data_IF_856087163976
#
_entry.id   IF_856087163976
#
_cell.length_a   1.000
_cell.length_b   1.000
_cell.length_c   1.000
_cell.angle_alpha   90.00
_cell.angle_beta   90.00
_cell.angle_gamma   90.00
#
_symmetry.space_group_name_H-M   'P 1'
#
loop_
_entity.id
_entity.type
_entity.pdbx_description
1 polymer ?
2 non-polymer ?
3 non-polymer ?
4 non-polymer ?
5 water ?
#
# COMPACT_ATOMS: atom_id res chain seq x y z
N UNK A 8 -36.06 -9.53 26.16
CA UNK A 8 -35.95 -9.82 27.61
C UNK A 8 -35.20 -11.16 27.77
N UNK A 9 -34.31 -11.27 28.75
CA UNK A 9 -33.67 -12.56 29.12
C UNK A 9 -32.61 -12.96 28.07
N UNK A 10 -31.35 -12.70 28.39
CA UNK A 10 -30.13 -13.13 27.64
C UNK A 10 -29.46 -14.23 28.46
N UNK A 11 -28.46 -14.98 27.94
CA UNK A 11 -27.72 -15.90 28.80
C UNK A 11 -26.94 -15.04 29.79
N UNK A 12 -26.49 -15.70 30.84
CA UNK A 12 -25.49 -15.23 31.82
C UNK A 12 -24.26 -14.75 31.07
N UNK A 13 -23.71 -13.55 31.40
CA UNK A 13 -22.37 -13.17 30.96
C UNK A 13 -21.37 -14.28 31.31
N UNK A 14 -21.64 -15.02 32.39
CA UNK A 14 -20.82 -16.18 32.85
C UNK A 14 -20.58 -17.17 31.71
N UNK A 15 -21.56 -17.40 30.82
CA UNK A 15 -21.49 -18.46 29.76
C UNK A 15 -21.51 -17.82 28.35
N UNK A 16 -21.53 -16.50 28.25
CA UNK A 16 -21.58 -15.79 26.95
C UNK A 16 -20.99 -14.39 27.14
N UNK A 17 -19.70 -14.21 26.81
CA UNK A 17 -18.87 -13.06 27.26
C UNK A 17 -19.39 -11.74 26.68
N UNK A 18 -20.11 -11.81 25.56
CA UNK A 18 -20.57 -10.63 24.81
C UNK A 18 -21.59 -9.83 25.63
N UNK A 19 -22.41 -10.48 26.45
CA UNK A 19 -23.59 -9.78 27.07
C UNK A 19 -23.24 -9.28 28.47
N UNK A 20 -21.96 -9.20 28.85
CA UNK A 20 -21.55 -8.42 30.06
C UNK A 20 -22.12 -7.01 29.86
N UNK A 21 -22.62 -6.33 30.90
CA UNK A 21 -23.25 -5.00 30.69
C UNK A 21 -22.18 -4.02 30.19
N UNK A 22 -22.56 -3.19 29.23
CA UNK A 22 -21.76 -2.04 28.73
C UNK A 22 -21.45 -1.13 29.93
N UNK A 23 -20.19 -0.75 30.04
CA UNK A 23 -19.62 0.22 31.01
C UNK A 23 -18.32 0.71 30.40
N UNK A 24 -17.65 1.70 31.00
CA UNK A 24 -16.38 2.26 30.48
C UNK A 24 -15.25 1.26 30.77
N UNK A 25 -15.58 0.17 31.48
CA UNK A 25 -14.69 -1.00 31.69
C UNK A 25 -14.49 -1.77 30.36
N UNK A 26 -15.41 -1.65 29.41
CA UNK A 26 -15.44 -2.55 28.21
C UNK A 26 -15.76 -1.81 26.90
N UNK A 27 -16.37 -0.62 26.91
CA UNK A 27 -16.81 0.06 25.65
C UNK A 27 -17.01 1.56 25.88
N UNK A 28 -16.62 2.37 24.89
CA UNK A 28 -16.64 3.86 24.95
C UNK A 28 -17.20 4.38 23.61
N UNK A 29 -18.25 5.20 23.68
CA UNK A 29 -18.94 5.79 22.51
C UNK A 29 -18.60 7.27 22.43
N UNK A 30 -18.55 7.82 21.21
CA UNK A 30 -18.47 9.28 20.97
C UNK A 30 -19.70 9.89 21.66
N UNK A 31 -19.50 11.04 22.31
CA UNK A 31 -20.61 11.79 22.93
C UNK A 31 -20.52 13.20 22.36
N UNK A 32 -21.02 13.36 21.13
CA UNK A 32 -20.99 14.63 20.37
C UNK A 32 -22.30 14.76 19.59
N UNK A 33 -22.41 15.82 18.82
CA UNK A 33 -23.65 16.19 18.08
C UNK A 33 -23.85 15.24 16.89
N UNK A 34 -22.77 14.64 16.39
CA UNK A 34 -22.77 13.68 15.27
C UNK A 34 -23.36 12.37 15.82
N UNK A 35 -22.87 11.95 16.99
CA UNK A 35 -23.27 10.69 17.67
C UNK A 35 -24.69 10.80 18.23
N UNK A 36 -25.35 11.95 18.06
CA UNK A 36 -26.67 12.23 18.66
C UNK A 36 -27.74 11.42 17.92
N UNK A 37 -27.71 11.41 16.58
CA UNK A 37 -28.69 10.69 15.72
C UNK A 37 -28.22 9.25 15.51
N UNK A 38 -29.13 8.38 15.06
CA UNK A 38 -28.84 7.06 14.46
C UNK A 38 -27.92 6.21 15.32
N UNK A 39 -27.08 5.40 14.66
CA UNK A 39 -26.24 4.33 15.28
C UNK A 39 -25.15 4.99 16.09
N UNK A 40 -24.97 4.67 17.39
CA UNK A 40 -23.83 5.16 18.17
C UNK A 40 -22.49 4.94 17.46
N UNK A 41 -21.52 5.83 17.68
CA UNK A 41 -20.17 5.75 17.08
C UNK A 41 -19.23 5.17 18.15
N UNK A 42 -18.53 4.07 17.82
CA UNK A 42 -17.62 3.37 18.78
C UNK A 42 -16.32 4.15 18.82
N UNK A 43 -15.84 4.51 20.02
CA UNK A 43 -14.49 5.12 20.18
C UNK A 43 -13.48 4.01 20.50
N UNK A 44 -13.89 3.04 21.31
CA UNK A 44 -13.04 1.89 21.65
C UNK A 44 -13.79 0.86 22.45
N UNK A 45 -13.15 -0.30 22.71
CA UNK A 45 -13.68 -1.32 23.60
C UNK A 45 -12.76 -2.52 23.69
N UNK A 46 -13.13 -3.50 24.51
CA UNK A 46 -12.48 -4.82 24.50
C UNK A 46 -12.75 -5.42 23.11
N UNK A 47 -11.90 -6.31 22.63
CA UNK A 47 -12.20 -6.98 21.33
C UNK A 47 -13.59 -7.67 21.45
N UNK A 48 -13.95 -8.19 22.62
CA UNK A 48 -15.26 -8.85 22.85
C UNK A 48 -16.39 -7.89 22.49
N UNK A 49 -16.28 -6.66 22.98
CA UNK A 49 -17.33 -5.65 22.81
C UNK A 49 -17.35 -5.15 21.36
N UNK A 50 -16.19 -5.02 20.73
CA UNK A 50 -16.13 -4.63 19.30
C UNK A 50 -16.84 -5.70 18.46
N UNK A 51 -16.61 -6.97 18.78
CA UNK A 51 -17.27 -8.12 18.07
C UNK A 51 -18.77 -8.07 18.33
N UNK A 52 -19.19 -7.82 19.57
CA UNK A 52 -20.65 -7.75 19.86
C UNK A 52 -21.27 -6.66 18.96
N UNK A 53 -20.64 -5.49 18.85
CA UNK A 53 -21.17 -4.33 18.08
C UNK A 53 -21.07 -4.55 16.57
N UNK A 54 -20.11 -5.36 16.13
CA UNK A 54 -19.96 -5.76 14.70
C UNK A 54 -21.16 -6.60 14.24
N UNK A 55 -21.83 -7.27 15.19
CA UNK A 55 -22.85 -8.31 14.97
C UNK A 55 -24.04 -8.04 15.90
N UNK A 56 -24.45 -6.77 16.00
CA UNK A 56 -25.40 -6.31 17.05
C UNK A 56 -26.82 -6.76 16.71
N UNK A 57 -27.60 -7.25 17.68
CA UNK A 57 -28.98 -7.74 17.42
C UNK A 57 -29.92 -6.59 16.99
N UNK A 58 -29.65 -5.35 17.40
CA UNK A 58 -30.65 -4.26 17.37
C UNK A 58 -30.62 -3.49 16.05
N UNK A 59 -29.55 -3.59 15.27
CA UNK A 59 -29.45 -2.90 13.96
C UNK A 59 -28.23 -3.36 13.18
N UNK A 60 -28.28 -3.15 11.86
CA UNK A 60 -27.18 -3.41 10.91
C UNK A 60 -26.24 -2.20 10.99
N UNK A 61 -24.97 -2.41 10.70
CA UNK A 61 -23.96 -1.33 10.84
C UNK A 61 -22.91 -1.52 9.76
N UNK A 62 -23.32 -1.37 8.49
CA UNK A 62 -22.45 -1.63 7.35
C UNK A 62 -21.11 -0.88 7.47
N UNK A 63 -21.14 0.35 7.99
CA UNK A 63 -19.94 1.25 8.02
C UNK A 63 -18.90 0.66 8.97
N UNK A 64 -19.32 0.25 10.16
CA UNK A 64 -18.44 -0.40 11.16
C UNK A 64 -17.89 -1.71 10.57
N UNK A 65 -18.70 -2.51 9.88
CA UNK A 65 -18.28 -3.83 9.30
C UNK A 65 -17.12 -3.56 8.35
N UNK A 66 -17.28 -2.58 7.44
CA UNK A 66 -16.27 -2.18 6.44
C UNK A 66 -14.98 -1.70 7.13
N UNK A 67 -15.08 -0.79 8.10
CA UNK A 67 -13.90 -0.23 8.79
C UNK A 67 -13.22 -1.35 9.62
N UNK A 68 -14.01 -2.21 10.25
CA UNK A 68 -13.51 -3.31 11.10
C UNK A 68 -12.67 -4.28 10.26
N UNK A 69 -13.21 -4.76 9.16
CA UNK A 69 -12.51 -5.76 8.30
C UNK A 69 -11.29 -5.16 7.60
N UNK A 70 -11.22 -3.83 7.41
CA UNK A 70 -10.01 -3.12 6.90
C UNK A 70 -8.94 -3.07 8.00
N UNK A 71 -9.32 -2.85 9.27
CA UNK A 71 -8.37 -2.40 10.32
C UNK A 71 -8.05 -3.50 11.35
N UNK A 72 -8.86 -4.56 11.45
CA UNK A 72 -8.86 -5.46 12.64
C UNK A 72 -7.47 -6.09 12.87
N UNK A 73 -6.66 -6.30 11.84
CA UNK A 73 -5.40 -7.06 11.99
C UNK A 73 -4.42 -6.23 12.82
N UNK A 74 -4.68 -4.94 13.03
CA UNK A 74 -3.87 -4.09 13.94
C UNK A 74 -4.20 -4.41 15.40
N UNK A 75 -5.20 -5.23 15.72
CA UNK A 75 -5.52 -5.47 17.14
C UNK A 75 -5.95 -6.91 17.39
N UNK A 76 -6.07 -7.73 16.35
CA UNK A 76 -6.70 -9.06 16.43
C UNK A 76 -6.17 -9.91 15.26
N UNK A 77 -5.76 -11.15 15.49
CA UNK A 77 -5.32 -12.03 14.37
C UNK A 77 -6.55 -12.57 13.65
N UNK A 78 -6.40 -12.89 12.34
CA UNK A 78 -7.47 -13.55 11.59
C UNK A 78 -8.04 -14.80 12.26
N UNK A 79 -7.17 -15.64 12.82
CA UNK A 79 -7.59 -16.88 13.51
C UNK A 79 -8.44 -16.49 14.72
N UNK A 80 -8.07 -15.45 15.44
CA UNK A 80 -8.80 -15.01 16.63
C UNK A 80 -10.14 -14.40 16.22
N UNK A 81 -10.19 -13.65 15.13
CA UNK A 81 -11.46 -13.09 14.62
C UNK A 81 -12.43 -14.24 14.31
N UNK A 82 -11.99 -15.25 13.57
CA UNK A 82 -12.86 -16.40 13.28
C UNK A 82 -13.33 -17.03 14.60
N UNK A 83 -12.44 -17.22 15.58
CA UNK A 83 -12.79 -17.88 16.87
C UNK A 83 -13.82 -17.01 17.59
N UNK A 84 -13.65 -15.69 17.54
CA UNK A 84 -14.63 -14.77 18.18
C UNK A 84 -15.98 -14.79 17.46
N UNK A 85 -16.02 -14.88 16.12
CA UNK A 85 -17.31 -14.91 15.39
C UNK A 85 -18.04 -16.25 15.63
N UNK A 86 -17.31 -17.35 15.71
CA UNK A 86 -17.90 -18.64 16.10
C UNK A 86 -18.40 -18.55 17.56
N UNK A 87 -17.62 -17.99 18.46
CA UNK A 87 -18.03 -17.85 19.87
C UNK A 87 -19.33 -17.03 19.93
N UNK A 88 -19.39 -15.93 19.17
CA UNK A 88 -20.63 -15.09 19.09
C UNK A 88 -21.81 -15.94 18.59
N UNK A 89 -21.56 -16.83 17.62
CA UNK A 89 -22.61 -17.62 16.93
C UNK A 89 -23.24 -18.62 17.91
N UNK A 90 -22.42 -19.22 18.77
CA UNK A 90 -22.85 -20.35 19.64
C UNK A 90 -23.51 -19.76 20.89
N UNK A 91 -24.72 -19.25 20.74
CA UNK A 91 -25.43 -18.49 21.81
C UNK A 91 -26.14 -19.48 22.73
N UNK A 92 -25.80 -19.52 24.04
CA UNK A 92 -26.50 -20.39 25.01
C UNK A 92 -27.89 -19.85 25.36
N UNK A 93 -28.76 -20.75 25.81
CA UNK A 93 -30.14 -20.36 26.20
C UNK A 93 -30.07 -19.63 27.53
N UNK A 94 -30.96 -18.64 27.78
CA UNK A 94 -31.02 -17.98 29.08
C UNK A 94 -31.46 -18.92 30.22
N UNK A 95 -31.30 -18.47 31.47
CA UNK A 95 -31.67 -19.24 32.70
C UNK A 95 -33.19 -19.38 32.67
N UNK A 96 -33.74 -20.61 32.64
CA UNK A 96 -35.11 -20.82 32.21
C UNK A 96 -36.18 -20.15 33.10
N UNK A 97 -35.87 -19.86 34.38
CA UNK A 97 -36.84 -19.34 35.39
C UNK A 97 -37.70 -20.50 35.93
N UNK A 98 -37.97 -21.51 35.08
CA UNK A 98 -38.67 -22.80 35.36
C UNK A 98 -39.95 -22.53 36.16
N UNK A 99 -40.78 -21.60 35.68
CA UNK A 99 -41.94 -21.03 36.40
C UNK A 99 -41.47 -20.35 37.70
N UNK A 114 -40.72 -17.80 25.91
CA UNK A 114 -39.55 -16.93 26.19
C UNK A 114 -38.40 -17.25 25.22
N UNK A 115 -38.01 -18.53 25.17
CA UNK A 115 -37.09 -19.12 24.16
C UNK A 115 -37.47 -18.60 22.77
N UNK A 116 -38.77 -18.63 22.45
CA UNK A 116 -39.31 -18.32 21.10
C UNK A 116 -38.97 -16.87 20.72
N UNK A 117 -39.12 -15.92 21.64
CA UNK A 117 -38.70 -14.51 21.43
C UNK A 117 -37.16 -14.41 21.36
N UNK A 118 -36.47 -15.05 22.27
CA UNK A 118 -34.98 -15.04 22.33
C UNK A 118 -34.45 -15.44 20.96
N UNK A 119 -34.98 -16.52 20.37
CA UNK A 119 -34.53 -17.07 19.05
C UNK A 119 -34.90 -16.10 17.93
N UNK A 120 -36.05 -15.45 18.00
CA UNK A 120 -36.52 -14.55 16.91
C UNK A 120 -35.82 -13.19 16.99
N UNK A 121 -35.67 -12.62 18.19
CA UNK A 121 -35.23 -11.20 18.34
C UNK A 121 -33.75 -11.11 18.72
N UNK A 122 -33.14 -12.17 19.24
CA UNK A 122 -31.71 -12.12 19.64
C UNK A 122 -30.87 -13.05 18.75
N UNK A 123 -31.08 -14.35 18.86
CA UNK A 123 -30.24 -15.40 18.21
C UNK A 123 -30.25 -15.18 16.68
N UNK A 124 -31.42 -15.12 16.03
CA UNK A 124 -31.49 -15.19 14.56
C UNK A 124 -30.82 -13.94 13.99
N UNK A 125 -31.12 -12.74 14.52
CA UNK A 125 -30.47 -11.51 14.06
C UNK A 125 -28.94 -11.51 14.25
N UNK A 126 -28.44 -12.07 15.36
CA UNK A 126 -26.98 -12.07 15.66
C UNK A 126 -26.29 -13.03 14.68
N UNK A 127 -26.90 -14.17 14.42
CA UNK A 127 -26.33 -15.23 13.54
C UNK A 127 -26.33 -14.71 12.10
N UNK A 128 -27.41 -14.06 11.63
CA UNK A 128 -27.46 -13.43 10.29
C UNK A 128 -26.37 -12.35 10.21
N UNK A 129 -26.12 -11.59 11.28
CA UNK A 129 -25.14 -10.47 11.22
C UNK A 129 -23.72 -11.04 11.13
N UNK A 130 -23.45 -12.15 11.81
CA UNK A 130 -22.16 -12.92 11.74
C UNK A 130 -21.95 -13.40 10.29
N UNK A 131 -22.97 -14.04 9.70
CA UNK A 131 -22.88 -14.57 8.31
C UNK A 131 -22.63 -13.40 7.36
N UNK A 132 -23.20 -12.22 7.61
CA UNK A 132 -22.97 -11.00 6.79
C UNK A 132 -21.50 -10.56 6.95
N UNK A 133 -20.92 -10.66 8.14
CA UNK A 133 -19.48 -10.34 8.36
C UNK A 133 -18.64 -11.36 7.57
N UNK A 134 -18.93 -12.64 7.67
CA UNK A 134 -18.22 -13.69 6.88
C UNK A 134 -18.29 -13.35 5.39
N UNK A 135 -19.43 -12.88 4.90
CA UNK A 135 -19.67 -12.57 3.47
C UNK A 135 -18.79 -11.39 3.05
N UNK A 136 -18.78 -10.29 3.81
CA UNK A 136 -17.90 -9.12 3.54
C UNK A 136 -16.43 -9.55 3.59
N UNK A 137 -16.11 -10.44 4.52
CA UNK A 137 -14.72 -10.93 4.76
C UNK A 137 -14.23 -11.68 3.51
N UNK A 138 -15.00 -12.63 3.00
CA UNK A 138 -14.50 -13.41 1.83
C UNK A 138 -14.59 -12.58 0.55
N UNK A 139 -15.55 -11.64 0.48
CA UNK A 139 -15.74 -10.80 -0.71
C UNK A 139 -14.55 -9.83 -0.87
N UNK A 140 -14.19 -9.10 0.20
CA UNK A 140 -13.30 -7.92 0.13
C UNK A 140 -11.94 -8.21 0.77
N UNK A 141 -11.77 -9.32 1.50
CA UNK A 141 -10.47 -9.60 2.18
C UNK A 141 -10.09 -11.07 2.09
N UNK A 142 -10.28 -11.69 0.92
CA UNK A 142 -10.04 -13.13 0.75
C UNK A 142 -8.55 -13.42 0.93
N UNK A 143 -7.69 -12.41 0.73
CA UNK A 143 -6.23 -12.54 0.93
C UNK A 143 -5.95 -13.15 2.32
N UNK A 144 -6.78 -12.90 3.33
CA UNK A 144 -6.53 -13.53 4.67
C UNK A 144 -6.56 -15.05 4.53
N UNK A 145 -7.49 -15.58 3.72
CA UNK A 145 -7.66 -17.04 3.51
C UNK A 145 -6.61 -17.58 2.54
N UNK A 146 -6.20 -16.75 1.57
CA UNK A 146 -5.13 -17.10 0.61
C UNK A 146 -3.84 -17.26 1.41
N UNK A 147 -3.61 -16.40 2.40
CA UNK A 147 -2.37 -16.42 3.23
C UNK A 147 -2.42 -17.57 4.25
N UNK A 148 -3.61 -18.07 4.60
CA UNK A 148 -3.77 -19.08 5.69
C UNK A 148 -4.83 -20.10 5.30
N UNK A 149 -4.42 -21.23 4.72
CA UNK A 149 -5.34 -22.27 4.20
C UNK A 149 -6.10 -22.91 5.38
N UNK A 150 -5.46 -23.00 6.54
CA UNK A 150 -6.10 -23.55 7.76
C UNK A 150 -7.25 -22.60 8.18
N UNK A 151 -7.05 -21.29 8.06
CA UNK A 151 -8.13 -20.33 8.36
C UNK A 151 -9.34 -20.68 7.47
N UNK A 152 -9.11 -20.98 6.20
CA UNK A 152 -10.20 -21.25 5.22
C UNK A 152 -10.85 -22.61 5.55
N UNK A 153 -10.06 -23.60 5.97
CA UNK A 153 -10.55 -24.93 6.41
C UNK A 153 -11.52 -24.74 7.58
N UNK A 154 -11.12 -23.93 8.57
CA UNK A 154 -11.97 -23.66 9.75
C UNK A 154 -13.27 -23.01 9.24
N UNK A 155 -13.17 -22.03 8.35
CA UNK A 155 -14.35 -21.27 7.90
C UNK A 155 -15.28 -22.23 7.13
N UNK A 156 -14.73 -23.03 6.22
CA UNK A 156 -15.55 -23.94 5.39
C UNK A 156 -16.23 -24.97 6.28
N UNK A 157 -15.50 -25.61 7.18
CA UNK A 157 -16.04 -26.59 8.15
C UNK A 157 -17.20 -25.97 8.94
N UNK A 158 -17.01 -24.76 9.45
CA UNK A 158 -18.05 -24.08 10.27
C UNK A 158 -19.30 -23.77 9.42
N UNK A 159 -19.13 -23.14 8.25
CA UNK A 159 -20.26 -22.69 7.39
C UNK A 159 -21.09 -23.93 7.00
N UNK A 160 -20.42 -25.05 6.78
CA UNK A 160 -21.14 -26.25 6.31
C UNK A 160 -21.84 -26.93 7.49
N UNK A 161 -21.53 -26.56 8.75
CA UNK A 161 -22.21 -27.08 9.98
C UNK A 161 -23.51 -26.31 10.22
N UNK A 162 -23.66 -25.15 9.59
CA UNK A 162 -24.80 -24.24 9.88
C UNK A 162 -26.03 -24.85 9.21
N UNK A 163 -27.08 -25.15 9.96
CA UNK A 163 -28.28 -25.88 9.45
C UNK A 163 -29.58 -25.08 9.59
N UNK A 164 -29.56 -23.86 10.14
CA UNK A 164 -30.73 -22.98 10.25
C UNK A 164 -31.40 -22.64 8.92
N UNK A 165 -32.72 -22.87 8.84
CA UNK A 165 -33.57 -22.57 7.66
C UNK A 165 -33.23 -21.18 7.11
N UNK A 166 -33.31 -20.13 7.93
CA UNK A 166 -33.03 -18.74 7.50
C UNK A 166 -31.54 -18.52 7.15
N UNK A 167 -30.62 -19.34 7.67
CA UNK A 167 -29.16 -19.17 7.40
C UNK A 167 -28.82 -19.65 5.97
N UNK A 168 -29.71 -20.43 5.33
CA UNK A 168 -29.36 -21.18 4.10
C UNK A 168 -28.94 -20.23 2.97
N UNK A 169 -29.71 -19.19 2.67
CA UNK A 169 -29.39 -18.26 1.55
C UNK A 169 -27.97 -17.70 1.79
N UNK A 170 -27.68 -17.26 3.02
CA UNK A 170 -26.37 -16.68 3.45
C UNK A 170 -25.24 -17.68 3.25
N UNK A 171 -25.42 -18.93 3.68
CA UNK A 171 -24.37 -19.98 3.56
C UNK A 171 -24.05 -20.18 2.07
N UNK A 172 -25.09 -20.29 1.22
CA UNK A 172 -24.97 -20.47 -0.26
C UNK A 172 -24.18 -19.29 -0.86
N UNK A 173 -24.51 -18.09 -0.43
CA UNK A 173 -23.88 -16.82 -0.90
C UNK A 173 -22.37 -16.85 -0.55
N UNK A 174 -22.03 -17.21 0.69
CA UNK A 174 -20.61 -17.28 1.12
C UNK A 174 -19.92 -18.39 0.30
N UNK A 175 -20.53 -19.56 0.18
CA UNK A 175 -19.94 -20.68 -0.58
C UNK A 175 -19.61 -20.23 -2.01
N UNK A 176 -20.50 -19.47 -2.64
CA UNK A 176 -20.38 -19.12 -4.07
C UNK A 176 -19.21 -18.13 -4.20
N UNK A 177 -19.10 -17.19 -3.27
CA UNK A 177 -17.96 -16.21 -3.23
C UNK A 177 -16.66 -16.98 -3.12
N UNK A 178 -16.59 -17.94 -2.20
CA UNK A 178 -15.35 -18.73 -1.98
C UNK A 178 -14.99 -19.47 -3.28
N UNK A 179 -15.93 -20.23 -3.82
CA UNK A 179 -15.80 -20.93 -5.13
C UNK A 179 -15.24 -19.95 -6.17
N UNK A 180 -15.79 -18.74 -6.27
CA UNK A 180 -15.36 -17.73 -7.27
C UNK A 180 -13.91 -17.28 -6.99
N UNK A 181 -13.58 -16.96 -5.74
CA UNK A 181 -12.24 -16.44 -5.36
C UNK A 181 -11.18 -17.50 -5.63
N UNK A 182 -11.51 -18.76 -5.32
CA UNK A 182 -10.62 -19.92 -5.55
C UNK A 182 -10.42 -20.12 -7.06
N UNK A 183 -11.44 -19.85 -7.88
CA UNK A 183 -11.37 -20.02 -9.36
C UNK A 183 -10.44 -18.94 -9.90
N UNK A 184 -10.70 -17.68 -9.55
CA UNK A 184 -9.97 -16.49 -10.04
C UNK A 184 -8.54 -16.45 -9.46
N UNK A 185 -8.19 -17.42 -8.60
CA UNK A 185 -6.78 -17.68 -8.23
C UNK A 185 -6.18 -18.69 -9.22
N UNK A 186 -6.74 -19.90 -9.29
CA UNK A 186 -6.30 -20.99 -10.21
C UNK A 186 -6.55 -20.56 -11.66
N UNK A 187 -5.99 -19.39 -12.03
CA UNK A 187 -6.21 -18.66 -13.32
C UNK A 187 -7.66 -18.84 -13.79
N UNK A 193 -4.11 -8.49 -20.19
CA UNK A 193 -4.13 -7.06 -20.62
C UNK A 193 -5.03 -6.91 -21.85
N UNK A 194 -5.88 -5.89 -21.86
CA UNK A 194 -6.88 -5.66 -22.93
C UNK A 194 -7.01 -4.14 -23.17
N UNK A 195 -6.49 -3.66 -24.30
CA UNK A 195 -6.36 -2.23 -24.67
C UNK A 195 -7.71 -1.69 -25.16
N UNK A 196 -8.20 -0.66 -24.48
CA UNK A 196 -9.46 0.07 -24.83
C UNK A 196 -9.18 1.10 -25.95
N UNK A 197 -7.91 1.35 -26.29
CA UNK A 197 -7.50 2.21 -27.43
C UNK A 197 -6.05 1.87 -27.76
N UNK A 198 -5.52 2.26 -28.93
CA UNK A 198 -4.18 1.85 -29.33
C UNK A 198 -3.13 2.47 -28.43
N UNK A 199 -2.27 1.63 -27.80
CA UNK A 199 -1.13 2.12 -27.02
C UNK A 199 -0.02 2.58 -27.94
N UNK A 200 0.91 3.44 -27.50
CA UNK A 200 1.96 3.92 -28.39
C UNK A 200 2.97 2.85 -28.76
N UNK A 201 3.64 2.98 -29.92
CA UNK A 201 4.74 2.09 -30.24
C UNK A 201 5.89 2.26 -29.23
N UNK A 202 6.54 1.14 -28.90
CA UNK A 202 7.68 1.03 -27.95
C UNK A 202 8.87 1.78 -28.56
N UNK A 203 9.55 2.59 -27.78
CA UNK A 203 10.68 3.45 -28.23
C UNK A 203 11.99 2.73 -27.90
N UNK A 204 12.89 2.61 -28.89
CA UNK A 204 14.22 1.96 -28.77
C UNK A 204 15.29 2.99 -29.13
N UNK A 205 16.46 2.91 -28.49
CA UNK A 205 17.57 3.89 -28.64
C UNK A 205 18.83 3.13 -29.07
N UNK A 206 19.74 2.80 -28.15
CA UNK A 206 20.98 2.04 -28.49
C UNK A 206 20.73 0.55 -28.20
N UNK A 207 20.31 0.17 -26.99
CA UNK A 207 19.90 -1.23 -26.67
C UNK A 207 18.80 -1.71 -27.62
N UNK A 208 18.93 -2.92 -28.17
CA UNK A 208 17.91 -3.53 -29.09
C UNK A 208 17.29 -4.72 -28.37
N UNK A 209 16.04 -5.09 -28.71
CA UNK A 209 15.34 -6.21 -28.09
C UNK A 209 16.17 -7.50 -28.04
N UNK A 210 15.97 -8.30 -27.00
CA UNK A 210 16.69 -9.58 -26.80
C UNK A 210 18.09 -9.37 -26.27
N UNK A 211 18.65 -8.16 -26.42
CA UNK A 211 20.03 -7.80 -26.01
C UNK A 211 19.99 -7.25 -24.58
N UNK A 212 19.33 -7.97 -23.67
CA UNK A 212 19.07 -7.52 -22.27
C UNK A 212 20.39 -7.15 -21.55
N UNK A 213 21.53 -7.73 -21.97
CA UNK A 213 22.83 -7.55 -21.25
C UNK A 213 23.39 -6.16 -21.56
N UNK A 214 22.92 -5.54 -22.65
CA UNK A 214 23.31 -4.17 -23.07
C UNK A 214 22.37 -3.12 -22.44
N UNK A 215 21.41 -3.53 -21.61
CA UNK A 215 20.43 -2.60 -21.00
C UNK A 215 21.13 -1.78 -19.92
N UNK A 216 20.99 -0.45 -20.01
CA UNK A 216 21.62 0.56 -19.13
C UNK A 216 20.71 1.79 -19.16
N UNK A 217 20.79 2.59 -18.12
CA UNK A 217 20.15 3.91 -18.07
C UNK A 217 20.31 4.63 -19.42
N UNK A 218 21.52 4.62 -20.02
CA UNK A 218 21.87 5.52 -21.15
C UNK A 218 21.67 4.85 -22.53
N UNK A 219 21.45 3.54 -22.62
CA UNK A 219 21.33 2.81 -23.92
C UNK A 219 19.84 2.49 -24.22
N UNK A 220 19.00 2.35 -23.20
CA UNK A 220 17.54 2.28 -23.39
C UNK A 220 17.04 3.68 -23.71
N UNK A 221 15.84 3.77 -24.28
CA UNK A 221 15.23 5.06 -24.67
C UNK A 221 14.68 5.69 -23.40
N UNK A 222 14.97 6.97 -23.06
CA UNK A 222 14.39 7.57 -21.87
C UNK A 222 12.85 7.48 -21.82
N UNK A 223 12.15 7.67 -22.95
CA UNK A 223 10.66 7.53 -23.01
C UNK A 223 10.27 6.15 -22.47
N UNK A 224 10.85 5.10 -23.00
CA UNK A 224 10.44 3.74 -22.68
C UNK A 224 10.91 3.34 -21.28
N UNK A 225 12.02 3.87 -20.77
CA UNK A 225 12.41 3.67 -19.33
C UNK A 225 11.24 4.19 -18.47
N UNK A 226 10.76 5.40 -18.76
CA UNK A 226 9.68 6.04 -17.98
C UNK A 226 8.39 5.22 -18.10
N UNK A 227 8.05 4.75 -19.31
CA UNK A 227 6.84 3.92 -19.57
C UNK A 227 6.91 2.59 -18.80
N UNK A 228 8.02 1.87 -18.91
CA UNK A 228 8.12 0.50 -18.32
C UNK A 228 8.17 0.63 -16.79
N UNK A 229 8.79 1.67 -16.26
CA UNK A 229 8.83 1.88 -14.79
C UNK A 229 7.44 2.27 -14.28
N UNK A 230 6.74 3.09 -15.05
CA UNK A 230 5.35 3.48 -14.74
C UNK A 230 4.44 2.23 -14.71
N UNK A 231 4.51 1.36 -15.71
CA UNK A 231 3.71 0.11 -15.75
C UNK A 231 4.06 -0.73 -14.52
N UNK A 232 5.34 -0.87 -14.19
CA UNK A 232 5.76 -1.71 -13.04
C UNK A 232 5.24 -1.06 -11.75
N UNK A 233 5.43 0.26 -11.60
CA UNK A 233 5.03 0.98 -10.37
C UNK A 233 3.52 1.01 -10.23
N UNK A 234 2.80 1.19 -11.34
CA UNK A 234 1.32 1.10 -11.36
C UNK A 234 0.87 -0.27 -10.82
N UNK A 235 1.46 -1.37 -11.30
CA UNK A 235 1.09 -2.75 -10.91
C UNK A 235 1.36 -2.93 -9.40
N UNK A 236 2.51 -2.47 -8.91
CA UNK A 236 2.85 -2.62 -7.47
C UNK A 236 1.84 -1.81 -6.67
N UNK A 237 1.55 -0.57 -7.10
CA UNK A 237 0.60 0.35 -6.42
C UNK A 237 -0.77 -0.31 -6.32
N UNK A 238 -1.25 -0.89 -7.42
CA UNK A 238 -2.61 -1.43 -7.53
C UNK A 238 -2.76 -2.70 -6.68
N UNK A 239 -1.65 -3.33 -6.27
CA UNK A 239 -1.73 -4.58 -5.47
C UNK A 239 -1.70 -4.27 -3.97
N UNK A 240 -1.48 -3.01 -3.55
CA UNK A 240 -1.37 -2.70 -2.08
C UNK A 240 -2.77 -2.63 -1.47
N UNK A 241 -3.07 -3.48 -0.48
CA UNK A 241 -4.38 -3.44 0.24
C UNK A 241 -4.26 -2.45 1.39
N UNK A 242 -5.30 -1.66 1.68
CA UNK A 242 -5.28 -0.76 2.84
C UNK A 242 -4.76 -1.41 4.13
N UNK A 243 -5.20 -2.64 4.40
CA UNK A 243 -4.85 -3.41 5.62
C UNK A 243 -3.33 -3.60 5.75
N UNK A 244 -2.56 -3.51 4.66
CA UNK A 244 -1.08 -3.65 4.70
C UNK A 244 -0.46 -2.41 5.38
N UNK A 245 -1.21 -1.32 5.48
CA UNK A 245 -0.73 -0.04 6.09
C UNK A 245 -1.24 0.11 7.52
N UNK A 246 -2.40 -0.48 7.87
CA UNK A 246 -3.09 -0.18 9.16
C UNK A 246 -2.24 -0.77 10.28
N UNK A 247 -2.07 -0.02 11.37
CA UNK A 247 -1.33 -0.45 12.56
C UNK A 247 0.15 -0.55 12.30
N UNK A 248 0.69 0.25 11.37
CA UNK A 248 2.13 0.24 10.97
C UNK A 248 2.65 -1.21 10.80
N UNK A 249 1.83 -2.11 10.25
CA UNK A 249 2.08 -3.59 10.27
C UNK A 249 3.30 -3.95 9.40
N UNK A 250 3.65 -3.12 8.40
CA UNK A 250 4.82 -3.36 7.50
C UNK A 250 6.15 -3.16 8.24
N UNK A 251 6.15 -2.56 9.43
CA UNK A 251 7.38 -2.34 10.25
C UNK A 251 7.41 -3.27 11.46
N UNK A 252 6.46 -4.21 11.57
CA UNK A 252 6.29 -5.11 12.75
C UNK A 252 6.70 -6.53 12.40
N UNK A 253 6.71 -7.39 13.41
CA UNK A 253 7.18 -8.80 13.35
C UNK A 253 6.52 -9.53 12.17
N UNK A 254 5.21 -9.35 11.97
CA UNK A 254 4.41 -10.11 10.98
C UNK A 254 4.27 -9.30 9.68
N UNK A 255 5.33 -8.62 9.23
CA UNK A 255 5.27 -7.66 8.10
C UNK A 255 5.23 -8.42 6.77
N UNK A 256 6.00 -9.49 6.64
CA UNK A 256 6.14 -10.24 5.36
C UNK A 256 4.80 -10.85 4.96
N UNK A 257 3.87 -10.98 5.91
CA UNK A 257 2.56 -11.67 5.70
C UNK A 257 1.44 -10.63 5.73
N UNK A 258 1.54 -9.60 6.56
CA UNK A 258 0.53 -8.50 6.66
C UNK A 258 0.70 -7.50 5.50
N UNK A 259 1.92 -7.31 4.97
CA UNK A 259 2.27 -6.18 4.04
C UNK A 259 3.13 -6.67 2.88
N UNK A 260 2.80 -7.79 2.21
CA UNK A 260 3.70 -8.32 1.19
C UNK A 260 3.76 -7.38 -0.05
N UNK A 261 2.64 -6.76 -0.41
CA UNK A 261 2.56 -5.92 -1.63
C UNK A 261 3.29 -4.61 -1.36
N UNK A 262 3.03 -4.03 -0.20
CA UNK A 262 3.66 -2.77 0.28
C UNK A 262 5.17 -2.96 0.38
N UNK A 263 5.65 -4.10 0.90
CA UNK A 263 7.09 -4.31 1.09
C UNK A 263 7.72 -4.40 -0.31
N UNK A 264 7.04 -5.01 -1.26
CA UNK A 264 7.59 -5.15 -2.64
C UNK A 264 7.72 -3.75 -3.26
N UNK A 265 6.70 -2.91 -3.11
CA UNK A 265 6.67 -1.50 -3.55
C UNK A 265 7.78 -0.72 -2.85
N UNK A 266 7.98 -0.88 -1.53
CA UNK A 266 9.06 -0.15 -0.79
C UNK A 266 10.44 -0.62 -1.27
N UNK A 267 10.63 -1.92 -1.45
CA UNK A 267 11.93 -2.44 -1.90
C UNK A 267 12.20 -1.95 -3.34
N UNK A 268 11.16 -1.82 -4.15
CA UNK A 268 11.27 -1.33 -5.52
C UNK A 268 11.78 0.10 -5.50
N UNK A 269 11.14 0.95 -4.69
CA UNK A 269 11.46 2.40 -4.53
C UNK A 269 12.91 2.56 -4.07
N UNK A 270 13.31 1.81 -3.06
CA UNK A 270 14.70 1.79 -2.53
C UNK A 270 15.71 1.47 -3.65
N UNK A 271 15.47 0.38 -4.35
CA UNK A 271 16.38 -0.14 -5.40
C UNK A 271 16.48 0.87 -6.55
N UNK A 272 15.35 1.44 -6.95
CA UNK A 272 15.34 2.35 -8.11
C UNK A 272 16.03 3.66 -7.74
N UNK A 273 15.72 4.22 -6.56
CA UNK A 273 16.33 5.46 -6.05
C UNK A 273 17.85 5.27 -5.94
N UNK A 274 18.30 4.15 -5.38
CA UNK A 274 19.76 3.84 -5.24
C UNK A 274 20.36 3.59 -6.62
N UNK A 275 19.62 2.99 -7.56
CA UNK A 275 20.12 2.78 -8.93
C UNK A 275 20.41 4.14 -9.57
N UNK A 276 19.50 5.09 -9.43
CA UNK A 276 19.70 6.44 -10.03
C UNK A 276 20.94 7.06 -9.42
N UNK A 277 21.10 6.91 -8.11
CA UNK A 277 22.25 7.51 -7.39
C UNK A 277 23.55 6.89 -7.89
N UNK A 278 23.56 5.57 -8.02
CA UNK A 278 24.71 4.77 -8.47
C UNK A 278 25.10 5.25 -9.87
N UNK A 279 24.13 5.34 -10.80
CA UNK A 279 24.40 5.74 -12.20
C UNK A 279 25.13 7.09 -12.21
N UNK A 280 24.70 8.04 -11.36
CA UNK A 280 25.31 9.40 -11.33
C UNK A 280 26.72 9.30 -10.73
N UNK A 281 26.85 8.71 -9.56
CA UNK A 281 28.10 8.82 -8.76
C UNK A 281 29.18 7.96 -9.42
N UNK A 282 28.82 6.87 -10.10
CA UNK A 282 29.82 5.98 -10.76
C UNK A 282 30.21 6.56 -12.12
N UNK A 283 29.54 7.60 -12.63
CA UNK A 283 29.96 8.28 -13.88
C UNK A 283 31.11 9.23 -13.49
N UNK A 284 32.34 8.72 -13.56
CA UNK A 284 33.52 9.42 -13.00
C UNK A 284 33.85 10.57 -13.94
N UNK A 285 33.68 10.32 -15.23
CA UNK A 285 33.92 11.30 -16.30
C UNK A 285 32.84 12.38 -16.19
N UNK A 286 33.24 13.65 -16.14
CA UNK A 286 32.35 14.80 -15.89
C UNK A 286 31.25 14.88 -16.96
N UNK A 287 31.61 14.86 -18.24
CA UNK A 287 30.68 15.04 -19.37
C UNK A 287 29.63 13.92 -19.32
N UNK A 288 30.10 12.71 -19.05
CA UNK A 288 29.25 11.51 -18.92
C UNK A 288 28.27 11.69 -17.76
N UNK A 289 28.76 12.10 -16.59
CA UNK A 289 27.91 12.31 -15.40
C UNK A 289 26.83 13.37 -15.68
N UNK A 290 27.15 14.46 -16.39
CA UNK A 290 26.16 15.51 -16.77
C UNK A 290 25.12 14.89 -17.71
N UNK A 291 25.57 14.09 -18.68
CA UNK A 291 24.66 13.47 -19.65
C UNK A 291 23.73 12.49 -18.90
N UNK A 292 24.22 11.90 -17.81
CA UNK A 292 23.48 10.88 -17.01
C UNK A 292 22.41 11.63 -16.20
N UNK A 293 22.79 12.68 -15.51
CA UNK A 293 21.83 13.50 -14.73
C UNK A 293 20.82 14.10 -15.71
N UNK A 294 21.24 14.50 -16.91
CA UNK A 294 20.33 15.12 -17.91
C UNK A 294 19.30 14.07 -18.38
N UNK A 295 19.74 12.86 -18.64
CA UNK A 295 18.85 11.74 -19.04
C UNK A 295 17.87 11.40 -17.91
N UNK A 296 18.31 11.43 -16.67
CA UNK A 296 17.41 11.16 -15.51
C UNK A 296 16.33 12.26 -15.47
N UNK A 297 16.69 13.52 -15.72
CA UNK A 297 15.70 14.64 -15.73
C UNK A 297 14.72 14.43 -16.89
N UNK A 298 15.21 13.97 -18.03
CA UNK A 298 14.34 13.65 -19.18
C UNK A 298 13.36 12.56 -18.75
N UNK A 299 13.83 11.53 -18.03
CA UNK A 299 12.97 10.41 -17.55
C UNK A 299 11.92 11.01 -16.61
N UNK A 300 12.33 11.94 -15.76
CA UNK A 300 11.47 12.66 -14.79
C UNK A 300 10.35 13.40 -15.57
N UNK A 301 10.67 14.05 -16.69
CA UNK A 301 9.64 14.79 -17.49
C UNK A 301 8.63 13.78 -18.06
N UNK A 302 9.06 12.61 -18.54
CA UNK A 302 8.11 11.61 -19.07
C UNK A 302 7.24 11.04 -17.93
N UNK A 303 7.80 10.77 -16.75
CA UNK A 303 7.02 10.42 -15.55
C UNK A 303 5.92 11.47 -15.30
N UNK A 304 6.29 12.75 -15.37
CA UNK A 304 5.32 13.87 -15.19
C UNK A 304 4.22 13.79 -16.25
N UNK A 305 4.59 13.63 -17.53
CA UNK A 305 3.63 13.46 -18.63
C UNK A 305 2.70 12.26 -18.35
N UNK A 306 3.16 11.24 -17.62
CA UNK A 306 2.39 9.98 -17.36
C UNK A 306 1.63 10.06 -16.03
N UNK A 307 1.74 11.19 -15.32
CA UNK A 307 1.16 11.32 -13.96
C UNK A 307 1.74 10.23 -13.05
N UNK A 308 3.01 9.83 -13.27
CA UNK A 308 3.70 8.92 -12.33
C UNK A 308 4.47 9.77 -11.31
N UNK A 309 3.77 10.31 -10.33
CA UNK A 309 4.40 11.15 -9.27
C UNK A 309 5.28 10.27 -8.39
N UNK A 310 4.95 8.97 -8.33
CA UNK A 310 5.84 8.03 -7.62
C UNK A 310 7.23 8.13 -8.23
N UNK A 311 7.33 8.01 -9.55
CA UNK A 311 8.62 8.08 -10.29
C UNK A 311 9.29 9.44 -10.18
N UNK A 312 8.52 10.52 -10.30
CA UNK A 312 9.03 11.90 -10.18
C UNK A 312 9.78 11.98 -8.84
N UNK A 313 9.14 11.52 -7.77
CA UNK A 313 9.61 11.76 -6.39
C UNK A 313 10.69 10.74 -6.01
N UNK A 314 10.75 9.60 -6.68
CA UNK A 314 11.96 8.74 -6.60
C UNK A 314 13.18 9.49 -7.14
N UNK A 315 13.06 10.15 -8.29
CA UNK A 315 14.20 10.92 -8.88
C UNK A 315 14.51 12.10 -7.95
N UNK A 316 13.49 12.80 -7.44
CA UNK A 316 13.72 13.86 -6.42
C UNK A 316 14.51 13.28 -5.25
N UNK A 317 14.12 12.10 -4.73
CA UNK A 317 14.79 11.43 -3.60
C UNK A 317 16.27 11.18 -3.97
N UNK A 318 16.54 10.71 -5.18
CA UNK A 318 17.91 10.38 -5.59
C UNK A 318 18.77 11.64 -5.61
N UNK A 319 18.26 12.74 -6.20
CA UNK A 319 19.06 13.99 -6.40
C UNK A 319 19.26 14.72 -5.07
N UNK A 320 18.38 14.53 -4.10
CA UNK A 320 18.54 15.13 -2.75
C UNK A 320 19.30 14.18 -1.82
N UNK A 321 19.75 13.00 -2.29
CA UNK A 321 20.53 12.07 -1.45
C UNK A 321 21.85 12.77 -1.15
N UNK A 322 22.51 12.43 -0.04
CA UNK A 322 23.73 13.20 0.38
C UNK A 322 24.84 13.00 -0.67
N UNK A 323 24.91 11.86 -1.34
CA UNK A 323 26.00 11.52 -2.29
C UNK A 323 25.83 12.31 -3.59
N UNK A 324 24.60 12.69 -3.96
CA UNK A 324 24.31 13.39 -5.25
C UNK A 324 24.04 14.88 -4.99
N UNK A 325 23.31 15.22 -3.93
CA UNK A 325 22.96 16.63 -3.60
C UNK A 325 24.21 17.54 -3.69
N UNK A 326 25.35 17.04 -3.23
CA UNK A 326 26.62 17.81 -3.07
C UNK A 326 27.37 17.94 -4.39
N UNK A 327 26.92 17.32 -5.48
CA UNK A 327 27.62 17.39 -6.80
C UNK A 327 27.32 18.70 -7.54
N UNK A 328 27.70 19.83 -6.92
CA UNK A 328 27.41 21.20 -7.42
C UNK A 328 27.93 21.35 -8.85
N UNK A 329 29.08 20.79 -9.19
CA UNK A 329 29.66 21.01 -10.55
C UNK A 329 28.73 20.37 -11.59
N UNK A 330 28.20 19.19 -11.29
CA UNK A 330 27.29 18.47 -12.22
C UNK A 330 25.99 19.28 -12.41
N UNK A 331 25.35 19.74 -11.34
CA UNK A 331 24.07 20.48 -11.46
C UNK A 331 24.30 21.78 -12.26
N UNK A 332 25.36 22.53 -11.96
CA UNK A 332 25.67 23.85 -12.60
C UNK A 332 25.87 23.66 -14.11
N UNK A 333 26.37 22.49 -14.54
CA UNK A 333 26.66 22.22 -15.95
C UNK A 333 25.38 21.89 -16.73
N UNK A 334 24.22 21.66 -16.08
CA UNK A 334 22.97 21.30 -16.82
C UNK A 334 22.51 22.47 -17.70
N UNK A 335 21.89 22.18 -18.83
CA UNK A 335 21.05 23.15 -19.57
C UNK A 335 20.08 23.81 -18.59
N UNK A 336 19.88 25.11 -18.74
CA UNK A 336 18.98 25.87 -17.85
C UNK A 336 17.59 25.22 -17.82
N UNK A 337 17.07 24.74 -18.94
CA UNK A 337 15.69 24.22 -19.01
C UNK A 337 15.62 22.94 -18.17
N UNK A 338 16.62 22.05 -18.30
CA UNK A 338 16.66 20.78 -17.54
C UNK A 338 16.72 21.12 -16.05
N UNK A 339 17.51 22.11 -15.63
CA UNK A 339 17.68 22.44 -14.18
C UNK A 339 16.35 22.96 -13.66
N UNK A 340 15.61 23.70 -14.49
CA UNK A 340 14.31 24.35 -14.15
C UNK A 340 13.31 23.24 -13.82
N UNK A 341 13.10 22.34 -14.77
CA UNK A 341 12.24 21.14 -14.64
C UNK A 341 12.60 20.42 -13.34
N UNK A 342 13.88 20.22 -13.02
CA UNK A 342 14.27 19.51 -11.78
C UNK A 342 13.85 20.32 -10.54
N UNK A 343 14.18 21.62 -10.48
CA UNK A 343 13.86 22.50 -9.33
C UNK A 343 12.36 22.47 -9.05
N UNK A 344 11.57 22.49 -10.11
CA UNK A 344 10.08 22.45 -10.06
C UNK A 344 9.66 21.09 -9.45
N UNK A 345 10.20 19.98 -9.94
CA UNK A 345 9.92 18.65 -9.36
C UNK A 345 10.28 18.69 -7.88
N UNK A 346 11.48 19.19 -7.55
CA UNK A 346 12.02 19.22 -6.16
C UNK A 346 11.02 19.98 -5.25
N UNK A 347 10.44 21.06 -5.78
CA UNK A 347 9.55 21.98 -5.03
C UNK A 347 8.19 21.29 -4.73
N UNK A 348 7.77 20.28 -5.52
CA UNK A 348 6.54 19.48 -5.25
C UNK A 348 6.59 18.95 -3.81
N UNK A 349 7.77 18.50 -3.35
CA UNK A 349 8.02 17.86 -2.03
C UNK A 349 8.12 18.89 -0.88
N UNK A 350 8.45 20.14 -1.18
CA UNK A 350 8.69 21.17 -0.13
C UNK A 350 7.39 21.55 0.57
N UNK A 351 7.49 21.95 1.84
CA UNK A 351 6.36 22.44 2.67
C UNK A 351 5.35 21.29 2.85
N UNK A 352 5.81 20.13 3.31
CA UNK A 352 5.00 18.90 3.52
C UNK A 352 4.15 18.57 2.27
N UNK A 353 4.76 18.66 1.08
CA UNK A 353 4.24 18.17 -0.22
C UNK A 353 3.04 19.02 -0.66
N UNK A 354 2.99 20.28 -0.24
CA UNK A 354 1.90 21.23 -0.55
C UNK A 354 1.59 21.23 -2.06
N UNK A 355 2.58 21.54 -2.89
CA UNK A 355 2.42 21.65 -4.38
C UNK A 355 2.14 20.27 -4.99
N UNK A 356 2.68 19.21 -4.41
CA UNK A 356 2.45 17.84 -4.93
C UNK A 356 0.96 17.54 -4.77
N UNK A 357 0.40 17.89 -3.61
CA UNK A 357 -1.03 17.60 -3.29
C UNK A 357 -1.94 18.42 -4.18
N UNK A 358 -1.60 19.67 -4.46
CA UNK A 358 -2.37 20.49 -5.43
C UNK A 358 -2.32 19.77 -6.78
N UNK A 359 -1.13 19.33 -7.22
CA UNK A 359 -0.98 18.77 -8.58
C UNK A 359 -1.80 17.48 -8.69
N UNK A 360 -1.68 16.59 -7.70
CA UNK A 360 -2.36 15.28 -7.68
C UNK A 360 -3.88 15.47 -7.86
N UNK A 361 -4.46 16.48 -7.20
CA UNK A 361 -5.93 16.72 -7.25
C UNK A 361 -6.37 17.30 -8.59
N UNK A 362 -5.46 17.83 -9.41
CA UNK A 362 -5.73 18.54 -10.68
C UNK A 362 -5.68 17.59 -11.90
N UNK A 363 -5.09 16.39 -11.79
CA UNK A 363 -4.78 15.58 -13.00
C UNK A 363 -5.92 14.61 -13.31
N UNK A 364 -5.93 14.10 -14.53
CA UNK A 364 -6.80 13.00 -14.99
C UNK A 364 -6.03 11.69 -14.90
N UNK A 365 -6.54 10.65 -14.19
CA UNK A 365 -5.90 9.33 -14.20
C UNK A 365 -5.83 8.83 -15.65
N UNK A 366 -5.02 7.82 -15.98
CA UNK A 366 -4.26 7.05 -14.99
C UNK A 366 -3.15 7.85 -14.34
N UNK A 367 -2.81 7.42 -13.13
CA UNK A 367 -1.80 8.08 -12.27
C UNK A 367 -1.11 7.03 -11.37
N UNK A 368 0.11 7.31 -10.95
CA UNK A 368 0.77 6.56 -9.84
C UNK A 368 1.08 7.59 -8.76
N UNK A 369 0.25 7.66 -7.69
CA UNK A 369 0.52 8.57 -6.57
C UNK A 369 1.88 8.30 -5.95
N UNK A 370 2.55 9.32 -5.41
CA UNK A 370 3.75 9.16 -4.55
C UNK A 370 3.34 8.37 -3.31
N UNK A 371 3.86 7.16 -3.15
CA UNK A 371 3.38 6.25 -2.09
C UNK A 371 3.97 6.65 -0.73
N UNK A 372 5.20 7.19 -0.73
CA UNK A 372 5.92 7.60 0.49
C UNK A 372 5.10 8.46 1.42
N UNK A 373 4.30 9.38 0.89
CA UNK A 373 3.51 10.32 1.76
C UNK A 373 2.39 9.59 2.51
N UNK A 374 1.78 8.51 1.98
CA UNK A 374 0.75 7.76 2.74
C UNK A 374 1.43 7.11 3.94
N UNK A 375 2.60 6.51 3.70
CA UNK A 375 3.44 5.89 4.75
C UNK A 375 3.75 6.93 5.84
N UNK A 376 4.30 8.09 5.45
CA UNK A 376 4.66 9.16 6.42
C UNK A 376 3.43 9.47 7.26
N UNK A 377 2.28 9.72 6.63
CA UNK A 377 1.10 10.25 7.36
C UNK A 377 0.50 9.15 8.22
N UNK A 378 0.65 7.88 7.82
CA UNK A 378 0.16 6.75 8.66
C UNK A 378 1.13 6.60 9.85
N UNK A 379 2.45 6.64 9.62
CA UNK A 379 3.44 6.54 10.73
C UNK A 379 3.16 7.65 11.76
N UNK A 380 2.81 8.85 11.32
CA UNK A 380 2.56 9.97 12.27
C UNK A 380 1.26 9.69 13.05
N UNK A 381 0.23 9.14 12.40
CA UNK A 381 -1.08 8.84 13.06
C UNK A 381 -0.90 7.67 14.03
N UNK A 382 -0.18 6.64 13.59
CA UNK A 382 0.16 5.44 14.40
C UNK A 382 0.94 5.89 15.64
N UNK A 383 1.93 6.77 15.47
CA UNK A 383 2.82 7.20 16.59
C UNK A 383 2.03 8.07 17.57
N UNK A 384 1.20 8.98 17.06
CA UNK A 384 0.58 10.07 17.83
C UNK A 384 -0.73 9.68 18.50
N UNK A 385 -1.20 8.43 18.34
CA UNK A 385 -2.46 7.95 18.97
C UNK A 385 -2.19 6.60 19.64
N UNK A 386 -2.67 6.43 20.87
CA UNK A 386 -2.45 5.19 21.65
C UNK A 386 -3.30 4.07 21.03
N UNK A 387 -2.70 2.89 20.90
CA UNK A 387 -3.37 1.62 20.49
C UNK A 387 -4.51 1.32 21.45
N UNK A 388 -4.34 1.68 22.70
CA UNK A 388 -5.27 1.37 23.81
C UNK A 388 -5.73 2.68 24.45
N UNK A 389 -7.04 2.83 24.65
CA UNK A 389 -7.64 3.80 25.59
C UNK A 389 -7.13 3.54 27.02
N UNK A 390 -6.80 2.28 27.35
CA UNK A 390 -6.06 1.86 28.58
C UNK A 390 -5.79 0.34 28.57
N UNK A 391 -4.70 -0.10 29.22
CA UNK A 391 -4.38 -1.55 29.43
C UNK A 391 -4.53 -1.92 30.92
N UNK A 392 -5.09 -1.03 31.74
CA UNK A 392 -5.27 -1.29 33.20
C UNK A 392 -6.61 -2.02 33.45
N UNK A 393 -6.54 -3.29 33.85
CA UNK A 393 -7.70 -4.18 34.13
C UNK A 393 -8.23 -4.87 32.88
N UNK A 394 -7.97 -4.31 31.69
CA UNK A 394 -8.48 -4.80 30.39
C UNK A 394 -7.67 -4.16 29.25
N UNK A 395 -7.57 -4.85 28.11
CA UNK A 395 -7.10 -4.26 26.83
C UNK A 395 -8.31 -3.58 26.20
N UNK A 396 -8.41 -2.25 26.38
CA UNK A 396 -9.50 -1.41 25.80
C UNK A 396 -9.03 -0.81 24.48
N UNK A 397 -9.25 -1.50 23.35
CA UNK A 397 -8.70 -1.09 22.01
C UNK A 397 -9.18 0.31 21.62
N UNK A 398 -8.25 1.16 21.20
CA UNK A 398 -8.57 2.49 20.59
C UNK A 398 -9.08 2.29 19.15
N UNK A 399 -10.39 2.23 18.94
CA UNK A 399 -10.97 2.00 17.60
C UNK A 399 -10.93 3.30 16.77
N UNK A 400 -11.14 4.46 17.42
CA UNK A 400 -11.11 5.79 16.76
C UNK A 400 -9.79 6.00 16.03
N UNK A 401 -8.69 5.60 16.64
CA UNK A 401 -7.37 5.60 15.98
C UNK A 401 -7.46 4.85 14.64
N UNK A 402 -8.17 3.70 14.59
CA UNK A 402 -8.22 2.83 13.39
C UNK A 402 -9.14 3.46 12.33
N UNK A 403 -10.22 4.10 12.74
CA UNK A 403 -11.09 4.87 11.82
C UNK A 403 -10.25 5.97 11.15
N UNK A 404 -9.35 6.63 11.87
CA UNK A 404 -8.53 7.76 11.32
C UNK A 404 -7.51 7.19 10.33
N UNK A 405 -6.93 6.04 10.64
CA UNK A 405 -5.95 5.44 9.71
C UNK A 405 -6.70 4.94 8.46
N UNK A 406 -7.93 4.43 8.60
CA UNK A 406 -8.68 3.81 7.48
C UNK A 406 -9.07 4.92 6.51
N UNK A 407 -9.29 6.13 7.02
CA UNK A 407 -9.61 7.32 6.19
C UNK A 407 -8.36 7.67 5.38
N UNK A 408 -7.16 7.57 5.94
CA UNK A 408 -5.91 7.76 5.16
C UNK A 408 -5.75 6.64 4.12
N UNK A 409 -5.86 5.37 4.53
CA UNK A 409 -5.66 4.22 3.61
C UNK A 409 -6.73 4.27 2.52
N UNK A 410 -7.94 4.73 2.88
CA UNK A 410 -9.06 4.92 1.96
C UNK A 410 -8.67 5.71 0.72
N UNK A 411 -7.82 6.74 0.88
CA UNK A 411 -7.37 7.64 -0.23
C UNK A 411 -6.52 6.86 -1.25
N UNK A 412 -5.82 5.81 -0.83
CA UNK A 412 -4.92 5.03 -1.73
C UNK A 412 -5.80 4.40 -2.82
N UNK A 413 -7.07 4.11 -2.54
CA UNK A 413 -7.96 3.29 -3.40
C UNK A 413 -8.44 4.04 -4.66
N UNK A 414 -8.52 5.37 -4.62
CA UNK A 414 -9.19 6.13 -5.71
C UNK A 414 -8.33 6.11 -6.99
N UNK A 415 -7.06 5.68 -6.96
CA UNK A 415 -6.16 5.68 -8.15
C UNK A 415 -5.74 4.26 -8.52
N UNK A 416 -6.36 3.23 -7.94
CA UNK A 416 -5.99 1.80 -8.17
C UNK A 416 -6.84 1.18 -9.28
N UNK A 417 -7.78 1.93 -9.88
CA UNK A 417 -8.83 1.36 -10.76
C UNK A 417 -8.59 1.69 -12.24
N UNK A 418 -7.56 2.49 -12.54
CA UNK A 418 -7.37 3.06 -13.90
C UNK A 418 -6.05 2.56 -14.47
N UNK A 419 -6.08 1.62 -15.44
CA UNK A 419 -4.84 1.11 -16.04
C UNK A 419 -4.26 2.11 -17.06
N UNK A 420 -2.96 2.00 -17.31
CA UNK A 420 -2.21 2.79 -18.31
C UNK A 420 -2.49 2.16 -19.66
N UNK A 421 -2.66 2.98 -20.69
CA UNK A 421 -2.67 2.52 -22.10
C UNK A 421 -1.23 2.46 -22.64
N UNK A 422 -0.41 1.57 -22.10
CA UNK A 422 0.99 1.33 -22.53
C UNK A 422 1.22 -0.18 -22.62
N UNK A 423 2.01 -0.59 -23.61
CA UNK A 423 2.35 -2.00 -23.88
C UNK A 423 3.54 -2.37 -22.98
N UNK A 424 3.47 -3.51 -22.31
CA UNK A 424 4.63 -4.07 -21.53
C UNK A 424 5.74 -4.46 -22.50
N UNK A 425 6.99 -4.08 -22.21
CA UNK A 425 8.22 -4.57 -22.88
C UNK A 425 8.86 -5.60 -21.97
N UNK A 426 8.65 -6.92 -22.22
CA UNK A 426 8.97 -7.94 -21.21
C UNK A 426 10.45 -7.97 -20.79
N UNK A 427 11.39 -7.71 -21.70
CA UNK A 427 12.84 -7.68 -21.35
C UNK A 427 13.10 -6.47 -20.44
N UNK A 428 12.52 -5.30 -20.76
CA UNK A 428 12.76 -4.09 -19.95
C UNK A 428 12.12 -4.32 -18.58
N UNK A 429 10.94 -4.95 -18.55
CA UNK A 429 10.20 -5.20 -17.30
C UNK A 429 11.07 -6.09 -16.38
N UNK A 430 11.61 -7.18 -16.96
CA UNK A 430 12.55 -8.15 -16.33
C UNK A 430 13.75 -7.36 -15.76
N UNK A 431 14.41 -6.57 -16.61
CA UNK A 431 15.51 -5.66 -16.24
C UNK A 431 15.18 -4.85 -14.97
N UNK A 432 14.06 -4.12 -15.01
CA UNK A 432 13.65 -3.21 -13.91
C UNK A 432 13.18 -4.02 -12.69
N UNK A 433 12.51 -5.17 -12.86
CA UNK A 433 12.14 -6.00 -11.68
C UNK A 433 13.40 -6.50 -10.95
N UNK A 434 14.55 -6.59 -11.61
CA UNK A 434 15.76 -7.26 -11.07
C UNK A 434 16.85 -6.26 -10.72
N UNK A 435 16.56 -4.96 -10.66
CA UNK A 435 17.58 -3.95 -10.30
C UNK A 435 18.12 -4.28 -8.90
N UNK A 436 19.43 -4.34 -8.77
CA UNK A 436 20.07 -4.71 -7.48
C UNK A 436 21.33 -3.87 -7.32
N UNK A 437 21.19 -2.54 -7.17
CA UNK A 437 22.36 -1.68 -7.08
C UNK A 437 23.24 -2.04 -5.90
N UNK A 438 22.64 -2.48 -4.78
CA UNK A 438 23.37 -2.80 -3.52
C UNK A 438 24.24 -4.07 -3.68
N UNK A 439 23.98 -4.90 -4.69
CA UNK A 439 24.57 -6.26 -4.80
C UNK A 439 24.39 -7.05 -3.50
N UNK A 440 25.49 -7.58 -2.93
CA UNK A 440 25.52 -8.39 -1.69
C UNK A 440 25.82 -7.50 -0.47
N UNK A 441 26.19 -6.23 -0.70
CA UNK A 441 26.44 -5.25 0.37
C UNK A 441 25.13 -4.88 1.08
N UNK A 442 25.26 -4.44 2.32
CA UNK A 442 24.21 -3.75 3.12
C UNK A 442 23.88 -2.38 2.51
N UNK A 443 22.67 -1.88 2.78
CA UNK A 443 22.21 -0.54 2.36
C UNK A 443 23.16 0.53 2.92
N UNK A 444 23.58 0.39 4.19
CA UNK A 444 24.55 1.28 4.89
C UNK A 444 25.93 1.17 4.25
N UNK A 445 26.40 -0.05 3.98
CA UNK A 445 27.73 -0.26 3.32
C UNK A 445 27.67 0.39 1.93
N UNK A 446 26.51 0.28 1.26
CA UNK A 446 26.33 0.76 -0.13
C UNK A 446 26.34 2.29 -0.15
N UNK A 447 25.56 2.91 0.75
CA UNK A 447 25.43 4.40 0.87
C UNK A 447 26.74 5.00 1.40
N UNK A 448 27.51 4.27 2.19
CA UNK A 448 28.88 4.76 2.54
C UNK A 448 29.71 4.79 1.27
N UNK A 449 29.65 3.73 0.46
CA UNK A 449 30.39 3.63 -0.83
C UNK A 449 29.98 4.82 -1.72
N UNK A 450 28.68 5.07 -1.91
CA UNK A 450 28.25 6.19 -2.80
C UNK A 450 28.83 7.50 -2.28
N UNK A 451 28.85 7.68 -0.96
CA UNK A 451 29.32 8.95 -0.35
C UNK A 451 30.83 9.08 -0.60
N UNK A 452 31.58 8.00 -0.37
CA UNK A 452 33.05 8.01 -0.58
C UNK A 452 33.34 8.30 -2.05
N UNK A 453 32.53 7.75 -2.96
CA UNK A 453 32.76 7.95 -4.41
C UNK A 453 32.39 9.39 -4.78
N UNK A 454 31.31 9.92 -4.22
CA UNK A 454 30.94 11.35 -4.36
C UNK A 454 32.12 12.27 -4.03
N UNK A 455 32.79 12.05 -2.89
CA UNK A 455 33.96 12.84 -2.45
C UNK A 455 35.11 12.67 -3.46
N UNK A 456 35.26 11.52 -4.12
CA UNK A 456 36.32 11.26 -5.14
C UNK A 456 36.04 12.10 -6.41
N UNK A 457 34.80 12.10 -6.90
CA UNK A 457 34.48 12.66 -8.25
C UNK A 457 34.37 14.19 -8.16
N UNK A 458 33.97 14.71 -6.98
CA UNK A 458 33.84 16.17 -6.69
C UNK A 458 34.28 16.43 -5.27
N UNK A 459 35.62 16.51 -5.04
CA UNK A 459 36.17 16.69 -3.69
C UNK A 459 35.75 18.01 -3.03
N UNK A 460 35.84 18.10 -1.70
CA UNK A 460 35.65 19.38 -0.96
C UNK A 460 36.97 20.15 -1.04
N UNK A 461 37.21 20.74 -2.21
CA UNK A 461 38.29 21.73 -2.43
C UNK A 461 37.70 22.68 -3.46
N UNK A 462 38.31 23.87 -3.67
CA UNK A 462 37.75 24.83 -4.61
C UNK A 462 38.29 24.66 -6.04
N UNK A 463 38.98 23.55 -6.32
CA UNK A 463 39.61 23.32 -7.64
C UNK A 463 38.53 22.83 -8.62
N UNK A 464 38.78 23.02 -9.92
CA UNK A 464 37.94 22.44 -10.98
C UNK A 464 37.77 20.96 -10.68
N UNK A 465 36.67 20.33 -11.12
CA UNK A 465 36.47 18.91 -10.87
C UNK A 465 37.56 18.07 -11.53
N UNK A 466 37.97 16.95 -10.88
CA UNK A 466 38.93 16.02 -11.48
C UNK A 466 38.47 15.57 -12.87
N UNK A 467 39.41 15.23 -13.73
CA UNK A 467 39.14 14.72 -15.10
C UNK A 467 39.47 13.24 -15.13
N UNK A 468 38.45 12.41 -15.09
CA UNK A 468 38.55 10.94 -15.20
C UNK A 468 38.16 10.57 -16.61
N UNK A 469 38.67 9.44 -17.14
CA UNK A 469 38.18 8.92 -18.41
C UNK A 469 36.86 8.18 -18.24
N UNK A 470 36.09 8.12 -19.33
CA UNK A 470 34.91 7.23 -19.46
C UNK A 470 35.41 5.80 -19.47
N UNK A 471 34.63 4.85 -18.92
CA UNK A 471 34.85 3.37 -19.08
C UNK A 471 33.86 2.84 -20.11
N UNK A 472 32.77 3.57 -20.34
CA UNK A 472 31.69 3.21 -21.31
C UNK A 472 32.01 3.89 -22.64
N UNK A 473 31.53 3.32 -23.75
CA UNK A 473 31.84 3.82 -25.12
C UNK A 473 30.58 4.31 -25.85
N UNK A 474 29.37 4.01 -25.35
CA UNK A 474 28.08 4.44 -25.98
C UNK A 474 28.05 5.96 -26.16
N UNK A 475 27.34 6.45 -27.16
CA UNK A 475 27.09 7.91 -27.36
C UNK A 475 26.32 8.47 -26.15
N UNK A 476 26.70 9.67 -25.70
CA UNK A 476 26.04 10.42 -24.60
C UNK A 476 24.79 11.14 -25.11
N UNK A 477 24.62 11.24 -26.44
CA UNK A 477 23.59 12.09 -27.08
C UNK A 477 22.21 11.47 -26.79
N UNK A 478 21.32 12.21 -26.14
CA UNK A 478 19.92 11.75 -25.90
C UNK A 478 19.17 11.74 -27.21
N UNK A 479 18.28 10.74 -27.43
CA UNK A 479 17.31 10.80 -28.51
C UNK A 479 16.18 11.79 -28.18
N UNK A 480 16.16 12.30 -26.96
CA UNK A 480 15.12 13.21 -26.46
C UNK A 480 13.87 12.44 -26.08
N UNK A 481 12.82 13.18 -25.72
CA UNK A 481 11.56 12.60 -25.17
C UNK A 481 10.39 12.93 -26.10
N UNK A 482 10.65 13.34 -27.35
CA UNK A 482 9.60 13.37 -28.41
C UNK A 482 9.57 11.98 -29.02
N UNK A 483 8.42 11.27 -29.03
CA UNK A 483 8.37 9.93 -29.62
C UNK A 483 9.01 9.95 -31.00
N UNK A 484 9.95 9.03 -31.23
CA UNK A 484 10.64 8.83 -32.52
C UNK A 484 9.74 7.92 -33.37
N UNK A 485 9.67 6.64 -32.99
CA UNK A 485 8.92 5.55 -33.67
C UNK A 485 7.42 5.87 -33.68
N UNK A 486 6.90 6.49 -32.61
CA UNK A 486 5.53 7.06 -32.54
C UNK A 486 5.20 7.81 -33.80
N UNK A 487 6.01 8.84 -34.09
CA UNK A 487 6.32 9.41 -35.44
C UNK A 487 6.84 10.85 -35.23
#
# INVERSE_FOLDING_TARGET
>A
GAMAEQQLRLPSPEVYRFVVKDSEENIVFEDNLQSRSGIPIIKGGTVVKLIERLTYHMYADPNFVRTFLTTYRSFCKPQELLSLLIERFEIPEPEPTDADKLAIEKGEQPISADLKRFRKEYVQPVQLRILNVFRHWVEHHFYDFERDLYLLERLESFISSVRGKAMKKWVESIAKIIRRKKQAQANGVSHNITFESPPPPIEWHISKPGHIETFDLMTLHPIEIARQLTLLESDLYRKVQPSELVGSVWTKEDKEINSPNLLKMIRHTTNLTLWFEKCIVEAENFEERVAVLSRIIEILQVFQDLNNFNGVLEIVSAVNSVSVYRLDHTFEALQERKRKILDEAVELSQDHFKKYLVKLKSINPPCVPFFGIYLTNILKTEEGNNDFLTRHGKDLINFSKRRKVAEITGEIQQYQNQPYCLRIEPDMRRFFENLNPMGSASEKEFTDYLFNKSLEIEPRNPKQPPRFPRKSTFSLKSPGIRPNTGRHGS
#
